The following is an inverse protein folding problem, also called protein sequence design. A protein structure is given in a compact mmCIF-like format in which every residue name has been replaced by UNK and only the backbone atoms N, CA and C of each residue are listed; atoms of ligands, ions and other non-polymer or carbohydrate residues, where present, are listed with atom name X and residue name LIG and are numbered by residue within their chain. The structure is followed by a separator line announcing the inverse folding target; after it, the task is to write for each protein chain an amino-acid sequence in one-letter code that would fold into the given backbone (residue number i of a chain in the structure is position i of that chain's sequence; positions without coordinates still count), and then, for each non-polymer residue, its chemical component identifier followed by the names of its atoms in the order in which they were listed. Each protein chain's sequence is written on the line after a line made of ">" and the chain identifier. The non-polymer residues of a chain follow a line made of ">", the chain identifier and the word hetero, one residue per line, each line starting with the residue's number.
data_IF_529154672493
#
_entry.id   IF_529154672493
#
_cell.length_a   1.000
_cell.length_b   1.000
_cell.length_c   1.000
_cell.angle_alpha   90.00
_cell.angle_beta   90.00
_cell.angle_gamma   90.00
#
_symmetry.space_group_name_H-M   'P 1'
#
loop_
_entity.id
_entity.type
_entity.pdbx_description
1 polymer ?
#
# COMPACT_ATOMS: atom_id res chain seq x y z
N UNK A 1 -26.20 17.17 32.96
CA UNK A 1 -25.26 17.77 33.38
C UNK A 1 -25.78 19.69 33.20
N UNK A 2 -25.78 20.51 34.02
CA UNK A 2 -25.90 22.25 33.63
C UNK A 2 -23.97 22.56 33.64
N UNK A 3 -23.54 23.69 32.78
CA UNK A 3 -22.10 24.24 32.92
C UNK A 3 -21.40 24.31 34.58
N UNK A 4 -22.59 24.33 35.26
CA UNK A 4 -22.21 24.65 37.23
C UNK A 4 -21.88 23.20 38.01
N UNK A 5 -22.54 22.68 37.75
CA UNK A 5 -22.17 21.03 38.10
C UNK A 5 -20.86 20.13 38.00
N UNK A 6 -20.53 20.95 36.63
CA UNK A 6 -19.02 20.05 36.28
C UNK A 6 -17.85 20.85 36.33
N UNK A 7 -17.87 21.96 36.60
CA UNK A 7 -16.58 23.25 37.63
C UNK A 7 -17.03 22.75 38.88
N UNK A 8 -17.83 22.48 39.82
CA UNK A 8 -17.72 21.84 41.04
C UNK A 8 -16.95 20.75 41.01
N UNK A 9 -17.07 19.49 39.84
CA UNK A 9 -16.33 18.75 40.10
C UNK A 9 -14.81 18.39 39.72
N UNK A 10 -14.44 19.38 38.70
CA UNK A 10 -12.92 20.66 38.62
C UNK A 10 -12.55 20.79 39.63
N UNK A 11 -12.91 21.53 40.27
CA UNK A 11 -12.47 22.45 41.10
C UNK A 11 -12.27 21.22 42.69
N UNK A 12 -12.96 20.44 42.72
CA UNK A 12 -13.12 19.36 43.83
C UNK A 12 -11.45 18.42 43.50
N UNK A 13 -11.20 17.66 42.52
CA UNK A 13 -10.61 17.57 41.98
C UNK A 13 -9.40 17.52 42.13
N UNK A 14 -8.74 18.90 41.79
CA UNK A 14 -7.54 20.06 41.84
C UNK A 14 -7.10 20.43 43.52
N UNK A 15 -8.32 20.41 44.41
CA UNK A 15 -7.94 20.79 45.60
C UNK A 15 -7.13 19.73 46.05
N UNK A 16 -7.18 18.52 45.84
CA UNK A 16 -6.50 17.31 46.02
C UNK A 16 -4.79 16.70 45.60
N UNK A 17 -4.68 17.94 44.71
CA UNK A 17 -3.19 18.06 43.71
C UNK A 17 -2.17 19.43 44.16
N UNK A 18 -2.62 20.44 45.03
CA UNK A 18 -2.06 21.76 44.63
C UNK A 18 -0.68 22.43 44.39
N UNK A 19 0.44 21.40 43.96
CA UNK A 19 1.58 21.53 43.31
C UNK A 19 1.94 20.42 41.94
N UNK A 20 0.13 20.83 41.38
CA UNK A 20 0.84 19.93 39.68
C UNK A 20 0.55 20.90 38.57
N UNK A 21 2.57 21.01 38.48
CA UNK A 21 2.95 21.76 37.48
C UNK A 21 2.43 21.89 35.83
N UNK A 22 2.32 20.16 35.76
CA UNK A 22 1.69 19.93 34.49
C UNK A 22 0.66 19.20 34.39
N UNK A 23 0.27 19.87 33.31
CA UNK A 23 -1.05 19.37 33.35
C UNK A 23 -1.23 18.10 31.73
N UNK A 24 -1.62 17.26 31.59
CA UNK A 24 -1.51 16.25 30.84
C UNK A 24 -3.24 15.91 29.79
N UNK A 25 -3.20 16.41 28.95
CA UNK A 25 -4.47 15.86 28.19
C UNK A 25 -4.13 14.82 27.17
N UNK A 26 -5.34 14.00 27.41
CA UNK A 26 -4.82 12.49 26.65
C UNK A 26 -5.97 12.70 25.46
N UNK A 27 -7.44 12.63 25.79
CA UNK A 27 -8.16 12.67 24.86
C UNK A 27 -9.18 14.20 24.92
N UNK A 28 -9.61 14.08 23.34
CA UNK A 28 -10.10 15.63 23.37
C UNK A 28 -11.70 15.63 23.60
N UNK A 29 -12.07 14.85 24.02
CA UNK A 29 -13.55 14.63 24.91
C UNK A 29 -13.62 14.83 26.51
N UNK A 30 -12.97 15.06 26.94
CA UNK A 30 -12.50 15.14 28.74
C UNK A 30 -12.56 16.12 28.97
N UNK A 31 -13.79 16.39 29.60
CA UNK A 31 -14.68 17.61 29.78
C UNK A 31 -13.99 18.12 31.24
N UNK A 32 -12.71 17.23 31.93
CA UNK A 32 -12.84 17.58 33.20
C UNK A 32 -11.63 18.82 33.28
N UNK A 33 -10.40 18.92 31.83
CA UNK A 33 -9.54 20.20 31.41
C UNK A 33 -9.56 20.06 30.02
N UNK A 34 -9.99 21.50 29.71
CA UNK A 34 -9.00 22.16 28.18
C UNK A 34 -10.05 21.96 27.39
N UNK A 35 -10.97 21.73 27.27
CA UNK A 35 -12.44 22.19 26.37
C UNK A 35 -12.17 23.84 25.55
N UNK A 36 -11.76 24.49 25.87
CA UNK A 36 -11.65 25.45 25.66
C UNK A 36 -10.24 25.71 24.74
N UNK A 37 -9.46 24.94 24.50
CA UNK A 37 -8.08 24.61 23.91
C UNK A 37 -8.16 23.75 22.38
N UNK A 38 -9.65 23.19 22.24
CA UNK A 38 -10.00 22.55 21.51
C UNK A 38 -11.24 22.99 20.81
N UNK A 39 -11.22 24.61 20.82
CA UNK A 39 -12.31 25.34 20.48
C UNK A 39 -11.78 26.17 19.06
N UNK A 40 -11.49 25.73 17.77
CA UNK A 40 -11.08 26.35 16.60
C UNK A 40 -11.89 27.57 16.22
N UNK A 41 -12.76 27.78 16.81
CA UNK A 41 -13.87 28.73 16.81
C UNK A 41 -13.82 29.97 17.59
N UNK A 42 -12.54 30.64 17.62
CA UNK A 42 -12.11 32.09 18.52
C UNK A 42 -12.00 33.01 17.78
N UNK A 43 -13.38 33.69 17.23
CA UNK A 43 -13.66 34.99 17.04
C UNK A 43 -14.19 36.09 18.41
N UNK A 44 -14.36 34.61 19.35
CA UNK A 44 -14.50 35.71 20.80
C UNK A 44 -13.61 35.36 21.82
N UNK A 45 -12.75 36.15 22.10
CA UNK A 45 -11.80 36.40 22.89
C UNK A 45 -12.25 35.40 24.42
N UNK A 46 -10.81 34.86 24.64
CA UNK A 46 -10.83 33.84 25.87
C UNK A 46 -11.95 34.75 27.19
N UNK A 47 -13.52 34.00 27.67
CA UNK A 47 -14.05 34.62 28.61
C UNK A 47 -12.79 34.40 29.81
N UNK A 48 -12.28 35.82 30.34
CA UNK A 48 -11.98 35.39 31.30
C UNK A 48 -12.44 34.66 32.25
N UNK A 49 -12.04 33.66 32.76
CA UNK A 49 -12.35 33.14 34.15
C UNK A 49 -11.90 33.10 34.97
N UNK A 50 -12.15 34.38 36.37
CA UNK A 50 -11.06 34.24 37.22
C UNK A 50 -10.31 33.44 37.69
N UNK A 51 -11.26 32.12 37.97
CA UNK A 51 -10.79 30.92 38.82
C UNK A 51 -9.79 29.87 37.97
N UNK A 52 -9.57 30.28 36.77
CA UNK A 52 -8.62 29.05 35.85
C UNK A 52 -7.42 29.00 36.76
N UNK A 53 -6.89 27.97 37.44
CA UNK A 53 -5.40 27.66 37.55
C UNK A 53 -4.84 27.21 36.52
N UNK A 54 -3.66 27.73 36.32
CA UNK A 54 -2.82 28.49 35.40
C UNK A 54 -1.81 27.29 35.63
N UNK A 55 -1.29 26.05 34.81
CA UNK A 55 -0.61 25.25 35.34
C UNK A 55 0.67 25.69 34.35
N UNK A 56 1.65 25.33 34.78
CA UNK A 56 3.54 25.97 33.99
C UNK A 56 3.36 25.63 33.13
N UNK A 57 2.99 24.17 32.68
CA UNK A 57 2.60 23.28 31.50
C UNK A 57 1.34 22.71 30.76
N UNK A 58 1.01 22.47 30.02
CA UNK A 58 0.45 21.91 29.38
C UNK A 58 1.07 20.75 28.44
N UNK A 59 0.64 19.81 28.52
CA UNK A 59 1.12 18.26 27.52
C UNK A 59 -0.17 17.73 26.78
N UNK A 60 -0.45 18.11 25.62
CA UNK A 60 -1.56 17.40 24.88
C UNK A 60 -1.33 16.09 24.06
N UNK A 61 -1.73 15.37 24.27
CA UNK A 61 -1.39 14.15 23.68
C UNK A 61 -2.32 13.60 22.76
N UNK A 62 -3.52 14.03 22.98
CA UNK A 62 -4.61 13.43 21.45
C UNK A 62 -3.92 14.57 20.35
N UNK A 63 -4.43 13.64 19.49
CA UNK A 63 -4.29 14.74 17.86
C UNK A 63 -5.37 15.91 18.16
N UNK A 64 -4.85 17.16 17.45
CA UNK A 64 -4.86 17.94 17.16
C UNK A 64 -4.80 18.66 15.84
N UNK A 65 -5.58 19.58 15.02
CA UNK A 65 -5.52 20.49 14.03
C UNK A 65 -3.95 21.53 14.01
N UNK A 66 -3.26 21.95 12.66
CA UNK A 66 -2.46 22.63 13.02
C UNK A 66 -3.13 24.28 13.04
N UNK A 67 -4.39 24.57 12.82
CA UNK A 67 -5.39 25.27 13.04
C UNK A 67 -5.34 25.56 15.28
N UNK A 68 -5.75 24.76 15.45
CA UNK A 68 -5.64 24.10 16.72
C UNK A 68 -4.50 24.96 17.79
N UNK A 69 -3.11 24.82 17.05
CA UNK A 69 -1.54 25.18 17.83
C UNK A 69 -1.54 26.90 17.19
N UNK A 70 -1.74 26.81 16.09
CA UNK A 70 -1.44 28.52 15.80
C UNK A 70 -2.73 29.26 16.40
N UNK A 71 -3.78 28.78 16.65
CA UNK A 71 -4.62 29.87 17.80
C UNK A 71 -4.09 29.81 19.17
N UNK A 72 -3.03 28.78 19.51
CA UNK A 72 -2.67 29.40 21.12
C UNK A 72 -1.31 28.94 20.65
N UNK A 73 -0.40 30.31 19.50
CA UNK A 73 0.87 30.28 19.44
C UNK A 73 1.20 31.17 20.55
N UNK A 74 2.29 30.71 21.45
CA UNK A 74 2.82 31.89 22.68
C UNK A 74 1.92 31.32 23.78
N UNK A 75 1.39 30.15 24.25
CA UNK A 75 0.94 29.79 25.35
C UNK A 75 2.09 28.74 25.40
N UNK A 76 1.96 28.29 26.89
CA UNK A 76 2.69 27.19 27.24
C UNK A 76 2.06 25.69 27.23
N UNK A 77 1.56 25.49 26.14
CA UNK A 77 0.63 24.40 25.84
C UNK A 77 2.08 23.22 24.76
N UNK A 78 2.03 22.24 24.89
CA UNK A 78 3.22 21.71 24.27
C UNK A 78 2.53 20.45 23.69
N UNK A 79 1.92 20.54 22.02
CA UNK A 79 1.45 19.67 21.69
C UNK A 79 2.12 18.35 20.53
N UNK A 80 1.74 17.45 21.21
CA UNK A 80 2.59 15.75 20.84
C UNK A 80 1.82 15.12 19.76
N UNK A 81 0.87 15.74 19.32
CA UNK A 81 0.39 14.90 18.00
C UNK A 81 -0.45 15.86 16.77
N UNK A 82 -0.23 16.32 16.23
CA UNK A 82 -0.62 17.90 15.21
C UNK A 82 -0.32 17.18 13.88
N UNK A 83 -1.92 17.43 13.26
CA UNK A 83 -2.25 16.64 11.79
C UNK A 83 -2.57 18.51 11.09
N UNK A 84 -1.93 17.96 10.18
CA UNK A 84 -1.92 19.41 9.34
C UNK A 84 -2.92 18.63 7.44
N UNK A 85 -3.97 19.40 7.72
CA UNK A 85 -5.12 19.05 7.22
C UNK A 85 -5.43 20.04 6.11
N UNK A 86 -6.64 19.57 5.24
CA UNK A 86 -6.85 20.39 4.28
C UNK A 86 -7.05 22.27 4.29
N UNK A 87 -7.97 21.85 5.38
CA UNK A 87 -8.22 23.39 5.96
C UNK A 87 -6.95 24.23 6.56
N UNK A 88 -5.68 23.75 7.10
CA UNK A 88 -4.58 24.15 7.54
C UNK A 88 -3.46 24.30 6.40
N UNK A 89 -4.07 23.64 5.26
CA UNK A 89 -3.02 24.15 4.03
C UNK A 89 -3.60 25.49 3.35
N UNK A 90 -4.76 25.26 3.15
CA UNK A 90 -5.90 26.69 2.81
C UNK A 90 -6.01 27.84 3.30
N UNK A 91 -5.39 28.24 4.59
CA UNK A 91 -5.42 28.73 5.47
C UNK A 91 -4.09 29.30 5.89
N UNK A 92 -2.92 28.67 6.04
CA UNK A 92 -1.43 29.03 6.63
C UNK A 92 -0.64 28.44 5.16
N UNK A 93 -1.08 28.09 4.70
CA UNK A 93 -0.01 27.10 3.32
C UNK A 93 1.19 28.43 2.82
N UNK A 94 2.21 28.70 3.11
CA UNK A 94 3.43 29.41 2.70
C UNK A 94 4.11 28.64 2.10
N UNK A 95 4.17 27.69 1.27
CA UNK A 95 5.33 26.69 0.42
C UNK A 95 5.71 25.80 1.56
N UNK A 96 5.55 26.00 2.91
CA UNK A 96 6.16 24.75 3.65
C UNK A 96 5.24 24.12 4.88
N UNK A 97 5.37 23.06 5.02
CA UNK A 97 4.69 22.27 6.06
C UNK A 97 5.47 22.89 7.77
N UNK A 98 4.83 22.96 8.38
CA UNK A 98 5.30 23.29 9.69
C UNK A 98 6.34 21.90 10.37
N UNK A 99 7.37 22.06 10.86
CA UNK A 99 8.29 21.51 11.83
C UNK A 99 7.44 20.65 12.42
N UNK A 100 6.23 20.98 13.48
CA UNK A 100 6.21 20.16 14.10
C UNK A 100 4.71 19.34 13.99
N UNK A 101 4.27 19.28 12.77
CA UNK A 101 3.29 18.23 12.07
C UNK A 101 3.90 17.19 12.36
N UNK A 102 2.95 15.94 12.87
CA UNK A 102 3.52 14.75 12.71
C UNK A 102 2.46 13.51 12.00
N UNK A 103 1.26 14.49 11.39
CA UNK A 103 0.38 13.33 10.57
C UNK A 103 0.25 14.77 9.47
N UNK A 104 0.04 14.49 8.05
CA UNK A 104 -0.50 14.95 7.39
C UNK A 104 -2.03 14.23 7.30
N UNK A 105 -3.31 14.81 6.96
CA UNK A 105 -4.42 14.61 7.41
C UNK A 105 -5.20 14.01 6.46
N UNK A 106 -6.22 13.10 6.06
CA UNK A 106 -6.68 12.95 4.94
C UNK A 106 -7.09 13.71 3.94
N UNK A 107 -6.79 13.33 2.74
CA UNK A 107 -6.51 14.47 1.61
C UNK A 107 -6.40 16.19 1.27
N UNK A 108 -5.47 15.83 2.32
CA UNK A 108 -4.32 17.21 3.06
C UNK A 108 -4.28 18.11 0.86
N UNK A 109 -3.75 17.44 0.31
CA UNK A 109 -3.20 17.87 -0.95
C UNK A 109 -3.60 17.82 -1.99
N UNK A 110 -5.04 16.56 -1.94
CA UNK A 110 -6.13 16.27 -2.88
C UNK A 110 -6.41 16.98 -4.25
N UNK A 111 -5.76 16.76 -5.19
CA UNK A 111 -5.93 17.33 -6.76
C UNK A 111 -5.35 18.68 -6.63
N UNK A 112 -4.25 18.86 -6.00
CA UNK A 112 -3.39 19.79 -5.74
C UNK A 112 -2.46 19.91 -7.01
N UNK A 113 -2.03 21.54 -7.17
CA UNK A 113 -0.97 21.52 -8.59
C UNK A 113 0.32 21.00 -8.66
N UNK A 114 0.65 20.37 -7.40
CA UNK A 114 1.88 20.58 -6.51
C UNK A 114 2.88 20.09 -7.56
N UNK A 115 4.27 20.45 -8.23
CA UNK A 115 5.00 19.63 -8.36
C UNK A 115 6.52 18.64 -7.72
N UNK A 116 6.42 19.92 -6.60
CA UNK A 116 7.58 19.50 -5.32
C UNK A 116 6.98 19.29 -3.98
N UNK A 117 6.86 18.85 -3.11
CA UNK A 117 6.89 19.13 -1.74
C UNK A 117 7.91 18.47 -0.53
N UNK A 118 8.33 19.24 0.12
CA UNK A 118 9.09 18.16 1.21
C UNK A 118 8.62 18.43 2.53
N UNK A 119 8.39 17.07 2.68
CA UNK A 119 7.62 16.72 4.16
C UNK A 119 8.71 16.42 5.62
N UNK A 120 8.44 17.53 6.75
CA UNK A 120 8.85 17.66 7.47
C UNK A 120 9.54 16.31 7.94
N UNK A 121 11.18 16.20 8.76
CA UNK A 121 11.01 14.71 9.46
C UNK A 121 10.57 14.41 10.62
N UNK A 122 9.49 15.47 11.12
CA UNK A 122 8.66 14.85 12.61
C UNK A 122 7.39 14.06 11.53
N UNK A 123 7.32 13.97 10.19
CA UNK A 123 5.66 13.19 9.97
C UNK A 123 6.17 11.95 10.19
N UNK A 124 4.97 11.08 10.73
CA UNK A 124 5.11 9.70 10.40
C UNK A 124 3.95 8.85 9.89
N UNK A 125 3.19 9.89 9.19
CA UNK A 125 2.15 9.26 8.63
C UNK A 125 1.19 10.06 7.64
N UNK A 126 1.06 9.64 6.18
CA UNK A 126 0.44 10.01 5.39
C UNK A 126 -0.99 9.65 5.17
N UNK A 127 -2.08 10.24 5.22
CA UNK A 127 -3.46 9.68 5.47
C UNK A 127 -4.19 9.60 4.78
N UNK A 128 -5.12 8.56 4.66
CA UNK A 128 -5.51 8.65 3.02
C UNK A 128 -5.83 9.75 2.37
N UNK A 129 -6.35 9.06 0.83
CA UNK A 129 -5.96 10.45 -0.51
C UNK A 129 -5.10 11.42 -0.04
N UNK A 130 -4.09 11.49 0.67
CA UNK A 130 -3.36 12.98 1.25
C UNK A 130 -2.82 13.37 -0.33
N UNK A 131 -1.95 12.93 -0.85
CA UNK A 131 -1.49 13.46 -2.19
C UNK A 131 -2.36 12.59 -3.80
N UNK A 132 -3.36 12.50 -3.44
CA UNK A 132 -4.45 11.66 -4.35
C UNK A 132 -4.94 12.91 -5.11
N UNK A 133 -4.44 12.06 -6.72
CA UNK A 133 -4.71 13.23 -8.44
C UNK A 133 -3.81 14.58 -8.43
N UNK A 134 -2.60 14.61 -7.53
CA UNK A 134 -1.74 15.44 -7.85
C UNK A 134 -0.72 15.11 -8.66
N UNK A 135 -1.59 15.41 -9.89
CA UNK A 135 -1.34 14.53 -11.06
C UNK A 135 0.34 15.23 -11.76
N UNK A 136 0.62 16.55 -11.48
CA UNK A 136 2.35 17.29 -11.49
C UNK A 136 3.38 17.14 -10.62
N UNK A 137 2.71 16.33 -9.47
CA UNK A 137 3.97 15.71 -8.59
C UNK A 137 4.65 14.83 -9.26
N UNK A 138 6.24 15.67 -9.17
CA UNK A 138 7.69 14.77 -9.89
C UNK A 138 8.42 14.27 -9.15
N UNK A 139 8.30 15.01 -7.52
CA UNK A 139 9.03 14.17 -6.73
C UNK A 139 8.25 14.76 -5.20
N UNK A 140 8.60 13.73 -3.90
CA UNK A 140 8.34 14.45 -2.61
C UNK A 140 9.74 13.55 -1.98
N UNK A 141 10.17 14.35 -1.20
CA UNK A 141 11.09 13.62 -0.13
C UNK A 141 10.10 13.20 1.27
N UNK A 142 10.58 11.83 1.60
CA UNK A 142 9.68 10.96 2.89
C UNK A 142 11.02 10.81 3.34
N UNK A 143 10.73 10.90 4.55
CA UNK A 143 11.92 10.65 5.91
C UNK A 143 11.64 9.33 6.81
N UNK A 144 13.08 9.37 7.75
CA UNK A 144 13.13 8.38 8.14
C UNK A 144 12.43 7.91 9.60
N UNK A 145 11.17 9.01 9.82
CA UNK A 145 10.10 8.99 11.02
C UNK A 145 8.78 8.19 10.78
N UNK A 146 8.78 8.41 9.12
CA UNK A 146 7.31 8.01 8.56
C UNK A 146 6.86 6.58 8.45
N UNK A 147 5.93 5.56 8.88
CA UNK A 147 5.69 4.62 9.53
C UNK A 147 4.67 4.17 8.32
N UNK A 148 3.76 5.25 8.53
CA UNK A 148 2.48 4.42 7.27
C UNK A 148 2.61 5.18 6.25
N UNK A 149 2.01 4.96 4.70
CA UNK A 149 1.07 5.82 3.51
C UNK A 149 0.02 5.24 3.36
N UNK A 150 -0.89 6.18 3.60
CA UNK A 150 -2.56 5.04 3.87
C UNK A 150 -2.74 4.87 1.91
N UNK A 151 -4.29 4.50 2.34
CA UNK A 151 -4.83 4.25 1.56
C UNK A 151 -5.17 5.08 0.13
N UNK A 152 -4.73 5.06 -1.13
CA UNK A 152 -4.80 5.95 -1.77
C UNK A 152 -3.93 7.12 -2.15
N UNK A 153 -3.06 6.79 -0.97
CA UNK A 153 -2.47 8.21 -0.58
C UNK A 153 -1.84 8.83 -2.09
N UNK A 154 -1.31 8.37 -2.99
CA UNK A 154 -0.99 8.86 -4.21
C UNK A 154 -1.44 8.27 -5.69
N UNK A 155 -2.60 8.10 -5.29
CA UNK A 155 -3.28 7.60 -6.57
C UNK A 155 -3.44 8.50 -7.84
N UNK A 156 -3.04 8.37 -9.18
CA UNK A 156 -2.94 9.01 -10.27
C UNK A 156 -2.21 10.46 -10.30
N UNK A 157 -1.01 10.06 -8.83
CA UNK A 157 0.20 10.97 -9.41
C UNK A 157 1.30 10.84 -10.37
N UNK A 158 0.56 11.22 -11.70
CA UNK A 158 0.83 10.62 -12.79
C UNK A 158 2.67 11.36 -13.27
N UNK A 159 3.00 12.18 -12.97
CA UNK A 159 4.32 12.63 -13.04
C UNK A 159 5.31 12.14 -12.11
N UNK A 160 4.42 11.60 -11.40
CA UNK A 160 5.96 10.94 -10.26
C UNK A 160 6.69 10.14 -10.44
N UNK A 161 7.83 10.26 -10.79
CA UNK A 161 9.02 9.10 -11.36
C UNK A 161 9.81 8.90 -10.47
N UNK A 162 9.77 8.66 -9.24
CA UNK A 162 10.81 7.72 -7.83
C UNK A 162 10.27 8.36 -7.16
N UNK A 163 10.62 7.63 -5.88
CA UNK A 163 10.09 7.56 -4.73
C UNK A 163 10.76 6.73 -4.22
N UNK A 164 11.88 7.18 -3.08
CA UNK A 164 12.95 6.71 -1.81
C UNK A 164 11.71 6.46 -0.69
N UNK A 165 11.15 5.25 -0.56
CA UNK A 165 10.37 5.38 0.42
C UNK A 165 11.52 4.53 1.69
N UNK A 166 11.33 5.54 2.87
CA UNK A 166 11.95 5.15 4.37
C UNK A 166 12.25 3.41 4.38
N UNK A 167 12.94 3.45 5.11
CA UNK A 167 13.17 1.50 5.79
C UNK A 167 12.06 1.84 6.98
N UNK A 168 11.51 3.02 7.75
CA UNK A 168 10.52 2.60 8.77
C UNK A 168 9.41 2.65 8.37
N UNK A 169 8.81 2.60 7.31
CA UNK A 169 7.90 2.66 6.59
C UNK A 169 6.80 1.05 6.78
N UNK A 170 6.40 0.62 7.67
CA UNK A 170 5.85 -0.53 7.67
C UNK A 170 4.57 -1.15 7.45
N UNK A 171 3.83 0.23 6.78
CA UNK A 171 2.18 -0.45 5.83
C UNK A 171 1.86 0.62 4.52
N UNK A 172 1.34 0.07 3.79
CA UNK A 172 1.21 0.61 3.00
C UNK A 172 -0.58 0.48 2.48
N UNK A 173 -1.14 1.56 2.50
CA UNK A 173 -2.70 1.27 1.92
C UNK A 173 -2.98 0.54 0.68
N UNK A 174 -4.10 0.45 0.89
CA UNK A 174 -4.70 0.16 -0.73
C UNK A 174 -4.82 0.78 -1.94
N UNK A 175 -4.51 0.23 -2.66
CA UNK A 175 -4.27 1.81 -3.96
C UNK A 175 -3.56 2.91 -3.97
N UNK A 176 -2.59 2.66 -3.27
CA UNK A 176 -1.25 4.05 -2.63
C UNK A 176 -0.60 4.43 -3.62
N UNK A 177 -0.27 3.86 -5.02
CA UNK A 177 0.28 4.71 -5.96
C UNK A 177 -0.46 3.69 -7.18
N UNK A 178 -1.80 4.05 -7.28
CA UNK A 178 -2.01 3.17 -8.40
C UNK A 178 -2.04 4.55 -9.31
N UNK A 179 -2.05 3.79 -10.45
CA UNK A 179 -1.90 4.83 -11.79
C UNK A 179 -0.56 5.83 -11.50
N UNK A 180 0.21 5.76 -10.80
CA UNK A 180 1.55 6.38 -11.08
C UNK A 180 2.14 5.95 -12.38
N UNK A 181 2.04 6.95 -13.38
CA UNK A 181 2.55 7.01 -14.66
C UNK A 181 3.63 7.20 -15.10
N UNK A 182 4.21 7.83 -14.12
CA UNK A 182 5.72 8.36 -14.58
C UNK A 182 6.69 7.19 -13.57
N UNK A 183 6.01 6.51 -12.65
CA UNK A 183 6.99 5.46 -11.81
C UNK A 183 7.94 4.85 -12.43
N UNK A 184 8.83 4.75 -12.46
CA UNK A 184 9.98 3.94 -13.31
C UNK A 184 11.11 2.92 -12.53
N UNK A 185 11.16 3.13 -11.32
CA UNK A 185 11.39 2.22 -10.05
C UNK A 185 10.97 2.50 -8.77
N UNK A 186 10.77 1.22 -7.89
CA UNK A 186 10.31 1.14 -6.60
C UNK A 186 11.46 0.47 -5.57
N UNK A 187 11.65 0.88 -5.10
CA UNK A 187 12.42 -0.46 -3.64
C UNK A 187 11.38 -0.13 -2.71
N UNK A 188 10.74 -1.54 -2.11
CA UNK A 188 9.94 -2.20 -1.51
C UNK A 188 10.83 -1.77 0.19
N UNK A 189 10.61 -1.36 1.29
CA UNK A 189 11.01 -1.61 2.27
C UNK A 189 11.11 -3.40 3.05
N UNK A 190 12.22 -3.32 3.62
CA UNK A 190 11.74 -4.98 4.10
C UNK A 190 10.96 -5.68 4.82
N UNK A 191 10.59 -3.79 5.69
CA UNK A 191 9.79 -3.69 7.02
C UNK A 191 8.23 -4.18 5.90
N UNK A 192 8.14 -4.18 4.47
CA UNK A 192 6.80 -4.18 4.52
C UNK A 192 6.60 -6.18 3.93
N UNK A 193 5.30 -6.55 4.91
CA UNK A 193 5.40 -8.11 4.88
C UNK A 193 4.38 -8.42 3.80
N UNK A 194 3.27 -6.82 3.70
CA UNK A 194 2.10 -7.29 2.45
C UNK A 194 1.73 -6.07 1.48
N UNK A 195 2.05 -6.70 0.08
CA UNK A 195 1.67 -5.49 -0.63
C UNK A 195 0.11 -5.34 -0.86
N UNK A 196 -0.65 -4.52 -0.75
CA UNK A 196 -2.02 -4.56 -0.61
C UNK A 196 -2.94 -4.49 -2.04
N UNK A 197 -4.32 -4.48 -1.89
CA UNK A 197 -4.72 -4.54 -2.95
C UNK A 197 -4.60 -3.51 -4.54
N UNK A 198 -4.42 -3.58 -5.41
CA UNK A 198 -4.06 -2.53 -6.44
C UNK A 198 -2.86 -2.04 -6.29
N UNK A 199 -1.77 -1.98 -5.20
CA UNK A 199 -0.87 -1.14 -4.92
C UNK A 199 0.02 -0.35 -5.97
N UNK A 200 0.20 -0.77 -7.15
CA UNK A 200 0.92 0.03 -8.07
C UNK A 200 0.05 -0.46 -9.38
N UNK A 201 -1.01 -0.70 -9.27
CA UNK A 201 -2.44 -0.74 -10.75
C UNK A 201 -1.63 -0.26 -11.43
N UNK A 202 -1.63 -0.33 -12.91
CA UNK A 202 -1.73 0.50 -13.83
C UNK A 202 -0.02 1.82 -13.70
N UNK A 203 0.65 0.98 -13.13
CA UNK A 203 2.75 2.14 -12.86
C UNK A 203 3.01 1.80 -14.55
N UNK A 204 2.82 2.13 -15.79
CA UNK A 204 2.34 1.68 -16.81
C UNK A 204 4.04 1.53 -17.53
N UNK A 205 4.82 2.54 -16.18
CA UNK A 205 6.15 3.31 -16.76
C UNK A 205 7.20 2.25 -15.54
N UNK A 206 6.49 1.41 -14.87
CA UNK A 206 7.50 0.33 -13.53
C UNK A 206 8.44 -0.38 -14.26
N UNK A 207 10.01 -0.27 -14.80
CA UNK A 207 10.71 -1.43 -15.05
C UNK A 207 11.32 -2.12 -14.06
N UNK A 208 11.43 -1.64 -13.03
CA UNK A 208 11.85 -2.40 -11.77
C UNK A 208 11.28 -2.41 -10.46
N UNK A 209 11.63 -3.35 -9.76
CA UNK A 209 11.14 -3.23 -8.63
C UNK A 209 11.56 -4.00 -7.49
N UNK A 210 12.43 -3.50 -6.61
CA UNK A 210 13.21 -4.18 -5.49
C UNK A 210 12.32 -4.61 -4.61
N UNK A 211 11.97 -6.02 -4.32
CA UNK A 211 10.74 -6.78 -3.31
C UNK A 211 11.98 -6.96 -2.35
N UNK A 212 11.22 -6.77 -0.86
CA UNK A 212 11.22 -6.70 0.30
C UNK A 212 12.26 -8.44 0.70
N UNK A 213 12.99 -8.46 1.36
CA UNK A 213 13.63 -10.06 1.75
C UNK A 213 13.00 -10.64 2.42
N UNK A 214 11.60 -10.68 3.10
CA UNK A 214 10.63 -11.30 3.28
C UNK A 214 9.19 -10.67 3.01
N UNK A 215 8.24 -11.59 1.84
CA UNK A 215 7.06 -11.40 1.58
C UNK A 215 5.79 -12.32 1.90
N UNK A 216 5.11 -11.79 2.60
CA UNK A 216 3.85 -12.67 3.27
C UNK A 216 2.44 -12.82 1.65
N UNK A 217 2.52 -11.32 1.34
CA UNK A 217 1.22 -11.35 0.63
C UNK A 217 1.73 -10.71 -0.81
N UNK A 218 1.63 -10.82 -1.97
CA UNK A 218 1.13 -9.57 -3.41
C UNK A 218 -0.70 -10.07 -3.29
N UNK A 219 -0.92 -8.94 -3.35
CA UNK A 219 -2.70 -8.78 -3.24
C UNK A 219 -3.03 -8.85 -4.23
N UNK A 220 -4.36 -8.44 -4.80
CA UNK A 220 -4.90 -8.69 -5.78
C UNK A 220 -4.86 -7.32 -6.77
N UNK A 221 -4.53 -7.81 -8.00
CA UNK A 221 -3.86 -6.85 -9.05
C UNK A 221 -2.93 -5.83 -8.49
N UNK A 222 -2.44 -6.15 -7.66
CA UNK A 222 -1.00 -5.45 -6.97
C UNK A 222 -0.19 -4.81 -8.19
N UNK A 223 0.45 -5.19 -9.13
CA UNK A 223 1.18 -4.93 -10.34
C UNK A 223 0.67 -4.82 -11.71
N UNK A 224 -1.11 -5.26 -11.67
CA UNK A 224 -1.49 -5.38 -13.12
C UNK A 224 -1.50 -3.97 -13.95
N UNK A 225 -1.67 -4.23 -15.42
CA UNK A 225 -1.14 -3.13 -16.39
C UNK A 225 0.19 -2.30 -15.83
N UNK A 226 1.31 -3.03 -15.31
CA UNK A 226 2.67 -2.87 -15.08
C UNK A 226 3.24 -2.65 -16.75
N UNK A 227 2.95 -2.69 -17.27
CA UNK A 227 3.15 -2.71 -19.40
C UNK A 227 4.63 -2.68 -19.00
N UNK A 228 5.58 -1.65 -18.23
CA UNK A 228 7.29 -1.96 -18.81
C UNK A 228 7.91 -2.87 -17.50
N UNK A 229 7.36 -3.62 -16.76
CA UNK A 229 7.97 -4.16 -15.64
C UNK A 229 8.34 -5.67 -16.64
N UNK A 230 10.27 -5.73 -16.25
CA UNK A 230 10.65 -6.60 -17.00
C UNK A 230 10.98 -7.84 -16.46
N UNK A 231 11.39 -7.71 -15.18
CA UNK A 231 11.41 -8.82 -13.99
C UNK A 231 11.01 -8.99 -12.56
N UNK A 232 10.45 -9.86 -12.38
CA UNK A 232 10.40 -10.33 -10.80
C UNK A 232 11.24 -11.12 -10.43
N UNK A 233 12.10 -10.63 -9.29
CA UNK A 233 12.59 -11.44 -8.58
C UNK A 233 12.29 -11.26 -7.19
N UNK A 234 11.72 -12.52 -6.38
CA UNK A 234 11.15 -12.66 -4.89
C UNK A 234 12.22 -13.63 -4.11
N UNK A 235 13.05 -13.18 -3.28
CA UNK A 235 13.77 -14.70 -2.76
C UNK A 235 13.23 -15.19 -2.10
N UNK A 236 12.78 -14.89 -0.99
CA UNK A 236 11.87 -15.64 -0.33
C UNK A 236 9.95 -14.92 0.11
N UNK A 237 9.37 -15.96 -0.51
CA UNK A 237 7.91 -15.50 -0.67
C UNK A 237 7.34 -16.63 0.59
N UNK A 238 7.08 -16.45 1.08
CA UNK A 238 6.24 -17.20 2.06
C UNK A 238 4.55 -17.06 1.81
N UNK A 239 4.65 -17.05 0.26
CA UNK A 239 3.35 -16.44 0.36
C UNK A 239 2.14 -16.71 -0.29
N UNK A 240 0.82 -16.36 -0.69
CA UNK A 240 -0.06 -16.59 -2.07
C UNK A 240 -0.40 -15.61 -2.64
N UNK A 241 -0.05 -15.67 -3.90
CA UNK A 241 0.22 -14.38 -4.85
C UNK A 241 -1.12 -14.55 -5.84
N UNK A 242 -1.93 -13.66 -5.19
CA UNK A 242 -2.96 -13.09 -5.48
C UNK A 242 -4.06 -12.85 -7.14
N UNK A 243 -5.09 -12.79 -7.00
CA UNK A 243 -5.63 -12.94 -8.42
C UNK A 243 -5.16 -11.64 -9.19
N UNK A 244 -4.99 -12.16 -10.03
CA UNK A 244 -4.28 -11.01 -11.79
C UNK A 244 -3.29 -10.06 -10.78
N UNK A 245 -2.50 -10.54 -9.64
CA UNK A 245 -0.96 -9.46 -9.28
C UNK A 245 -0.09 -9.11 -10.36
N UNK A 246 0.12 -9.94 -11.12
CA UNK A 246 1.22 -9.60 -12.51
C UNK A 246 0.05 -9.31 -13.68
N UNK A 247 -1.24 -9.35 -13.54
CA UNK A 247 -1.65 -9.44 -15.08
C UNK A 247 -1.63 -8.10 -16.24
N UNK A 248 -1.40 -9.02 -17.19
CA UNK A 248 -0.83 -7.83 -18.27
C UNK A 248 0.14 -6.84 -18.32
N UNK A 249 1.60 -7.23 -17.50
CA UNK A 249 2.60 -7.09 -17.65
C UNK A 249 3.12 -7.76 -18.70
N UNK A 250 2.90 -6.83 -20.36
CA UNK A 250 3.16 -7.28 -21.54
C UNK A 250 5.19 -7.34 -21.95
N UNK A 251 5.89 -6.88 -20.96
CA UNK A 251 7.29 -6.67 -20.82
C UNK A 251 7.52 -7.46 -20.08
N UNK A 252 7.13 -8.67 -19.37
CA UNK A 252 7.96 -8.94 -18.45
C UNK A 252 8.58 -10.55 -18.76
N UNK A 253 9.49 -9.98 -18.95
CA UNK A 253 10.97 -11.45 -19.54
C UNK A 253 10.70 -12.35 -18.29
N UNK A 254 11.17 -12.35 -17.60
CA UNK A 254 11.63 -13.57 -16.25
C UNK A 254 10.52 -13.09 -14.70
N UNK A 255 10.03 -14.48 -14.76
CA UNK A 255 9.74 -14.22 -13.51
C UNK A 255 10.38 -15.65 -12.05
N UNK A 256 11.36 -14.99 -11.03
CA UNK A 256 12.17 -16.13 -10.20
C UNK A 256 11.26 -15.96 -8.70
N UNK A 257 10.86 -16.75 -8.34
CA UNK A 257 9.96 -16.95 -7.17
C UNK A 257 10.52 -18.02 -6.10
N UNK A 258 11.37 -17.52 -5.17
CA UNK A 258 11.75 -18.67 -4.24
C UNK A 258 11.09 -18.52 -2.84
N UNK A 259 11.14 -19.62 -1.82
CA UNK A 259 10.53 -19.42 -1.09
C UNK A 259 9.21 -20.49 -0.86
N UNK A 260 8.37 -20.61 0.28
CA UNK A 260 7.46 -21.21 0.30
C UNK A 260 5.85 -21.31 -0.18
N UNK A 261 5.75 -20.51 -1.14
CA UNK A 261 4.73 -20.50 -1.73
C UNK A 261 3.89 -21.84 -2.19
N UNK A 262 2.70 -21.49 -1.58
CA UNK A 262 1.89 -22.95 -1.85
C UNK A 262 0.22 -22.52 -2.90
N UNK A 263 0.24 -20.93 -3.24
CA UNK A 263 -0.48 -20.79 -4.35
C UNK A 263 -0.36 -19.71 -5.14
N UNK A 264 -0.81 -19.74 -6.51
CA UNK A 264 -0.35 -18.46 -7.19
C UNK A 264 -2.22 -18.31 -7.92
N UNK A 265 -2.44 -17.58 -7.45
CA UNK A 265 -4.10 -17.34 -7.87
C UNK A 265 -4.28 -17.41 -9.27
N UNK A 266 -5.82 -17.19 -9.76
CA UNK A 266 -6.22 -16.81 -11.17
C UNK A 266 -5.52 -15.58 -11.69
N UNK A 267 -5.43 -15.94 -13.18
CA UNK A 267 -4.75 -15.07 -14.10
C UNK A 267 -3.49 -14.27 -13.37
N UNK A 268 -2.92 -14.66 -12.63
CA UNK A 268 -1.33 -14.23 -11.97
C UNK A 268 -0.61 -13.56 -13.05
N UNK A 269 -0.01 -14.07 -14.16
CA UNK A 269 0.55 -14.18 -15.02
C UNK A 269 0.15 -14.24 -16.80
N UNK A 270 -1.67 -13.60 -16.57
CA UNK A 270 -2.28 -13.85 -17.76
C UNK A 270 -2.38 -12.65 -18.58
N UNK A 271 -1.74 -12.99 -20.01
CA UNK A 271 -1.21 -11.52 -20.62
C UNK A 271 0.26 -11.27 -20.17
N UNK A 272 1.22 -11.69 -19.75
CA UNK A 272 2.52 -11.52 -19.98
C UNK A 272 3.17 -12.43 -21.26
N UNK A 273 2.76 -11.55 -22.23
CA UNK A 273 3.15 -11.79 -23.58
C UNK A 273 4.97 -11.91 -23.48
N UNK A 274 5.71 -11.37 -22.89
CA UNK A 274 7.20 -11.55 -23.09
C UNK A 274 7.77 -12.56 -22.14
N UNK A 275 6.41 -13.17 -21.66
CA UNK A 275 7.01 -14.08 -20.71
C UNK A 275 8.27 -15.78 -21.31
N UNK A 276 9.49 -15.57 -20.89
CA UNK A 276 10.10 -17.05 -21.10
C UNK A 276 10.77 -18.00 -19.97
N UNK A 277 10.73 -16.63 -18.93
CA UNK A 277 11.71 -17.84 -18.36
C UNK A 277 10.64 -17.53 -16.87
N UNK A 278 10.35 -19.14 -16.20
CA UNK A 278 9.56 -18.85 -15.24
C UNK A 278 10.36 -19.93 -14.24
N UNK A 279 10.92 -19.48 -12.89
CA UNK A 279 11.36 -20.51 -11.75
C UNK A 279 10.24 -20.38 -10.81
N UNK A 280 9.63 -21.61 -10.33
CA UNK A 280 8.89 -21.24 -8.94
C UNK A 280 9.35 -22.54 -8.19
N UNK A 281 9.01 -22.59 -7.13
CA UNK A 281 9.66 -22.86 -5.54
C UNK A 281 8.73 -24.27 -5.84
N UNK A 282 9.17 -25.56 -5.44
CA UNK A 282 8.50 -26.46 -5.54
C UNK A 282 7.56 -26.88 -4.35
N UNK A 283 7.32 -26.05 -3.62
CA UNK A 283 5.81 -26.39 -2.87
C UNK A 283 5.01 -25.94 -3.87
N UNK A 284 4.90 -25.13 -4.75
CA UNK A 284 3.73 -24.74 -5.65
C UNK A 284 2.58 -26.01 -5.79
N UNK A 285 1.48 -26.04 -5.00
CA UNK A 285 0.39 -27.17 -4.95
C UNK A 285 -0.95 -26.65 -5.98
N UNK A 286 -1.18 -25.16 -5.56
CA UNK A 286 -2.06 -24.66 -6.56
C UNK A 286 -1.61 -23.55 -7.54
N UNK A 287 -2.30 -23.72 -8.92
CA UNK A 287 -2.19 -22.75 -9.91
C UNK A 287 -3.57 -22.51 -10.33
N UNK A 288 -3.77 -20.67 -10.88
CA UNK A 288 -5.69 -20.55 -11.03
C UNK A 288 -5.55 -20.87 -12.35
N UNK A 289 -7.29 -20.82 -12.51
CA UNK A 289 -7.22 -20.30 -14.16
C UNK A 289 -6.82 -19.22 -14.68
N UNK A 290 -6.77 -20.08 -15.68
CA UNK A 290 -5.99 -18.54 -16.71
C UNK A 290 -5.01 -18.53 -16.36
N UNK A 291 -3.40 -18.68 -15.48
CA UNK A 291 -2.62 -18.60 -14.67
C UNK A 291 -1.03 -17.81 -15.75
N UNK A 292 -1.08 -18.26 -16.96
CA UNK A 292 -0.22 -17.87 -18.16
C UNK A 292 -1.02 -18.11 -19.36
N UNK A 293 -2.14 -17.85 -19.45
CA UNK A 293 -2.72 -17.21 -20.57
C UNK A 293 -2.46 -16.44 -21.31
N UNK A 294 -2.24 -16.45 -22.93
CA UNK A 294 -1.08 -15.41 -23.98
C UNK A 294 -0.03 -15.29 -23.50
N UNK A 295 0.77 -16.34 -22.42
CA UNK A 295 2.20 -16.19 -22.59
C UNK A 295 2.80 -16.80 -23.61
N UNK A 296 2.54 -16.08 -24.84
CA UNK A 296 2.95 -16.45 -25.99
C UNK A 296 4.46 -17.08 -26.34
N UNK A 297 5.42 -16.00 -25.51
CA UNK A 297 6.69 -16.27 -25.57
C UNK A 297 7.68 -17.60 -24.92
N UNK A 298 6.16 -18.20 -23.85
CA UNK A 298 6.52 -19.38 -23.01
C UNK A 298 7.18 -20.38 -23.77
N UNK A 299 7.85 -20.97 -23.27
CA UNK A 299 8.91 -22.73 -24.20
C UNK A 299 8.85 -23.68 -23.46
N UNK A 300 8.97 -23.87 -22.21
CA UNK A 300 9.15 -24.83 -21.69
C UNK A 300 8.62 -24.17 -19.97
N UNK A 301 8.02 -24.82 -19.30
CA UNK A 301 7.48 -24.46 -17.60
C UNK A 301 7.75 -25.65 -16.59
N UNK A 302 8.32 -25.52 -15.64
CA UNK A 302 8.34 -27.18 -14.90
C UNK A 302 7.40 -26.97 -13.53
N UNK A 303 6.56 -27.31 -13.87
CA UNK A 303 5.37 -27.75 -12.72
C UNK A 303 5.87 -28.90 -11.97
N UNK A 304 5.70 -29.34 -10.43
CA UNK A 304 6.12 -30.11 -9.68
C UNK A 304 4.80 -30.26 -8.71
N UNK A 305 4.60 -29.72 -7.67
CA UNK A 305 3.44 -29.84 -7.03
C UNK A 305 1.87 -29.70 -6.71
N UNK A 306 1.82 -29.64 -8.49
CA UNK A 306 0.22 -29.85 -8.76
C UNK A 306 -0.59 -30.99 -8.25
N UNK A 307 -1.93 -30.58 -8.52
CA UNK A 307 -3.38 -31.54 -8.00
C UNK A 307 -3.98 -31.93 -9.14
N UNK A 308 -3.93 -30.37 -9.64
CA UNK A 308 -4.66 -30.11 -11.21
C UNK A 308 -3.93 -29.24 -12.20
N UNK A 309 -4.33 -29.22 -13.51
CA UNK A 309 -3.97 -28.16 -14.28
C UNK A 309 -5.15 -27.35 -15.10
N UNK A 310 -5.59 -26.22 -14.08
CA UNK A 310 -6.50 -25.54 -14.05
C UNK A 310 -7.37 -25.03 -15.71
N UNK A 311 -8.19 -24.90 -15.87
CA UNK A 311 -8.88 -24.10 -16.55
C UNK A 311 -8.56 -23.10 -17.37
N UNK A 312 -7.84 -23.44 -18.55
CA UNK A 312 -7.54 -22.04 -19.49
C UNK A 312 -5.90 -21.42 -18.77
N UNK A 313 -5.37 -22.54 -18.17
CA UNK A 313 -3.99 -22.30 -17.58
C UNK A 313 -2.75 -21.80 -18.64
N UNK A 314 -3.00 -22.20 -19.66
CA UNK A 314 -1.91 -22.01 -20.77
C UNK A 314 -2.21 -21.71 -21.86
N UNK A 315 -3.29 -21.62 -22.11
CA UNK A 315 -4.22 -21.45 -23.05
C UNK A 315 -3.52 -20.01 -24.00
N UNK A 316 -3.62 -20.22 -25.31
CA UNK A 316 -2.81 -19.74 -26.41
C UNK A 316 -0.81 -18.65 -25.89
N UNK A 317 -0.87 -20.43 -25.09
CA UNK A 317 0.64 -20.48 -25.06
C UNK A 317 2.01 -20.66 -26.45
N UNK A 318 1.57 -19.91 -27.48
CA UNK A 318 1.80 -20.67 -28.78
C UNK A 318 3.23 -20.99 -29.17
N UNK A 319 4.38 -20.57 -28.03
CA UNK A 319 5.73 -21.16 -28.48
C UNK A 319 5.64 -22.36 -27.31
N UNK A 320 4.78 -22.85 -26.74
CA UNK A 320 4.93 -23.73 -25.89
C UNK A 320 5.16 -24.73 -26.23
N UNK A 321 6.17 -25.46 -26.12
CA UNK A 321 7.14 -26.95 -27.45
C UNK A 321 6.51 -27.90 -26.26
N UNK A 322 7.25 -28.09 -24.51
CA UNK A 322 7.04 -29.34 -24.42
C UNK A 322 6.38 -28.85 -23.13
N UNK A 323 5.84 -29.39 -22.46
CA UNK A 323 4.99 -30.04 -20.95
C UNK A 323 5.24 -31.50 -20.48
N UNK A 324 5.48 -31.36 -19.07
CA UNK A 324 5.81 -32.78 -18.43
C UNK A 324 4.85 -32.26 -17.24
N UNK A 325 3.72 -32.85 -17.44
CA UNK A 325 2.94 -32.75 -16.33
C UNK A 325 3.30 -33.71 -15.19
N UNK A 326 3.08 -32.55 -13.78
CA UNK A 326 3.70 -33.56 -12.73
C UNK A 326 3.04 -34.61 -12.05
N UNK A 327 3.69 -35.79 -11.51
CA UNK A 327 3.07 -37.19 -11.14
C UNK A 327 1.91 -36.78 -9.93
N UNK A 328 1.78 -36.06 -9.64
CA UNK A 328 0.58 -35.57 -8.83
C UNK A 328 -0.70 -35.11 -9.59
N UNK A 329 -0.30 -35.06 -10.45
CA UNK A 329 -1.51 -33.98 -11.36
C UNK A 329 -2.72 -35.55 -11.64
N UNK A 330 -3.56 -35.27 -11.14
CA UNK A 330 -5.09 -35.76 -11.64
C UNK A 330 -5.99 -35.76 -12.81
N UNK A 331 -5.89 -34.39 -13.15
CA UNK A 331 -6.94 -33.65 -14.01
C UNK A 331 -6.28 -32.37 -14.67
N UNK A 332 -6.69 -32.82 -15.83
CA UNK A 332 -6.25 -31.53 -16.75
C UNK A 332 -7.62 -30.63 -16.90
N UNK A 333 -7.62 -29.66 -17.33
CA UNK A 333 -8.86 -28.49 -17.13
C UNK A 333 -9.29 -28.10 -18.49
N UNK A 334 -10.44 -27.33 -18.77
CA UNK A 334 -10.88 -27.26 -19.76
C UNK A 334 -10.51 -26.56 -20.50
N UNK A 335 -9.74 -26.43 -22.08
CA UNK A 335 -9.00 -25.57 -22.64
C UNK A 335 -7.64 -25.67 -22.22
N UNK A 336 -6.75 -26.27 -20.92
CA UNK A 336 -5.92 -25.82 -20.43
C UNK A 336 -4.85 -24.86 -21.14
N UNK A 337 -4.48 -26.38 -22.11
CA UNK A 337 -3.33 -25.99 -23.27
C UNK A 337 -3.95 -25.34 -24.55
N UNK A 338 -5.40 -24.88 -24.65
CA UNK A 338 -5.90 -24.62 -25.69
C UNK A 338 -5.01 -23.64 -27.04
N UNK A 339 -4.73 -24.35 -28.25
CA UNK A 339 -3.87 -22.93 -28.86
C UNK A 339 -2.03 -22.95 -28.73
N UNK A 340 -1.69 -24.03 -28.18
CA UNK A 340 -0.18 -23.91 -28.45
C UNK A 340 -0.05 -24.90 -29.32
N UNK A 341 0.34 -24.03 -30.36
CA UNK A 341 -0.06 -24.74 -32.00
C UNK A 341 0.79 -25.42 -32.67
N UNK A 342 2.24 -25.18 -31.35
CA UNK A 342 3.75 -25.99 -31.65
C UNK A 342 3.95 -26.97 -30.65
N UNK A 343 3.27 -27.66 -29.84
CA UNK A 343 3.53 -28.71 -28.58
C UNK A 343 3.45 -29.58 -29.01
N UNK A 344 4.31 -30.14 -29.04
CA UNK A 344 4.79 -31.38 -30.03
C UNK A 344 5.05 -32.22 -28.96
N UNK A 345 5.25 -32.06 -27.88
CA UNK A 345 6.16 -32.85 -26.59
C UNK A 345 5.37 -32.91 -25.59
N UNK A 346 3.86 -33.87 -24.86
CA UNK A 346 3.75 -33.73 -23.49
C UNK A 346 3.80 -34.74 -22.92
N UNK A 347 4.31 -34.90 -22.01
CA UNK A 347 4.55 -36.12 -20.67
C UNK A 347 2.90 -36.20 -19.53
N UNK A 348 2.03 -37.11 -20.15
CA UNK A 348 1.19 -37.39 -19.40
C UNK A 348 1.69 -38.63 -18.68
N UNK A 349 1.15 -38.63 -17.10
CA UNK A 349 1.65 -39.39 -16.11
C UNK A 349 0.25 -40.55 -15.98
N UNK A 350 0.09 -41.52 -15.82
CA UNK A 350 -0.55 -42.72 -15.56
C UNK A 350 -1.78 -42.22 -13.98
N UNK A 351 -1.85 -41.32 -13.48
CA UNK A 351 -2.03 -40.49 -12.63
C UNK A 351 -3.57 -39.81 -12.85
N UNK A 352 -3.09 -39.01 -14.01
CA UNK A 352 -4.27 -37.95 -14.68
C UNK A 352 -5.46 -38.98 -15.02
N UNK A 353 -6.48 -38.63 -14.23
CA UNK A 353 -7.84 -39.35 -15.11
C UNK A 353 -8.75 -39.16 -15.71
N UNK A 354 -8.65 -37.49 -15.34
CA UNK A 354 -9.80 -36.76 -16.19
C UNK A 354 -8.82 -35.72 -17.15
N UNK A 355 -9.29 -35.66 -18.53
CA UNK A 355 -9.00 -34.62 -19.74
C UNK A 355 -10.19 -34.06 -19.88
N UNK A 356 -10.21 -32.87 -19.55
CA UNK A 356 -11.46 -31.82 -19.68
C UNK A 356 -12.06 -31.62 -21.39
N UNK A 357 -12.89 -31.34 -21.54
CA UNK A 357 -13.20 -30.93 -23.36
C UNK A 357 -12.08 -30.08 -23.46
N UNK A 358 -11.77 -30.01 -24.81
CA UNK A 358 -10.44 -29.18 -25.57
C UNK A 358 -9.51 -29.07 -24.82
N UNK A 359 -8.81 -29.51 -23.99
CA UNK A 359 -7.65 -29.76 -23.05
C UNK A 359 -6.38 -29.34 -24.01
N UNK A 360 -6.30 -29.87 -25.21
CA UNK A 360 -5.77 -29.89 -26.29
C UNK A 360 -5.90 -29.57 -27.27
N UNK A 361 -7.06 -28.85 -27.49
CA UNK A 361 -7.41 -28.08 -28.64
C UNK A 361 -6.46 -27.26 -29.22
N UNK A 362 -6.24 -27.54 -30.70
CA UNK A 362 -5.61 -26.62 -31.43
C UNK A 362 -3.28 -26.80 -31.08
N UNK A 363 -3.19 -28.16 -30.78
CA UNK A 363 -2.15 -28.27 -30.35
C UNK A 363 -1.38 -29.07 -31.43
#
# INVERSE_FOLDING_TARGET
>A
MSSLDRYHTMINTIKYFPYLETLNIRCNEDKTFGKDIFNDNLYTLPIVNKDKINFYQIKVWCSVTYICVHIHKGTNIQYKNVIYTKEDRVKYFEKVIPKMVTKLGNECFFKTQISFIEIPNTVTCLQANCFAECLRLTSITLHSMLQEIGTHCFIKCYDLTSLNIPNSVNNFGENCFNQCYGLTSISIPNTIAVLPDFCFFKCTTLQSVTFPSHIQNINQMCFADCFSLERVNISNCECSIRRNAFWSCTNLKSVIINGNVSEIDKGCFEFCNALVDVQLPNGVSKIGKTCFRYCIFLQDIKLLGLKEIPKRCFCNCFNLEKVIVPENVSKIGKGAFLGCEILTNISITSRVKILEKRCFYSC
#
